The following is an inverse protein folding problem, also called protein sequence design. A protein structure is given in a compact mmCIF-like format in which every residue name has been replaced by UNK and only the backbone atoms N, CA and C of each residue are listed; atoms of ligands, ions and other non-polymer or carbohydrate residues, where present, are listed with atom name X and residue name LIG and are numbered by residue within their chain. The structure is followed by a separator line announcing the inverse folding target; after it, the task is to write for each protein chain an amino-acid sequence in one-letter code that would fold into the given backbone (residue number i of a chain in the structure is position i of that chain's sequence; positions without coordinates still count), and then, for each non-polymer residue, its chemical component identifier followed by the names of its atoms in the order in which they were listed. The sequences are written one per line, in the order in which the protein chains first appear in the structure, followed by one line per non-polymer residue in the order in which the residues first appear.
data_IF_562239358484
#
_entry.id   IF_562239358484
#
_cell.length_a   1.000
_cell.length_b   1.000
_cell.length_c   1.000
_cell.angle_alpha   90.00
_cell.angle_beta   90.00
_cell.angle_gamma   90.00
#
_symmetry.space_group_name_H-M   'P 1'
#
loop_
_entity.id
_entity.type
_entity.pdbx_description
1 polymer ?
#
# COMPACT_ATOMS: atom_id res chain seq x y z
N UNK A 1 4.65 -19.12 -28.70
CA UNK A 1 4.64 -17.75 -27.13
C UNK A 1 5.91 -17.67 -27.11
N UNK A 2 5.90 -16.61 -27.49
CA UNK A 2 7.80 -15.35 -28.06
C UNK A 2 8.12 -15.68 -25.86
N UNK A 3 9.09 -16.31 -25.88
CA UNK A 3 9.96 -16.07 -24.86
C UNK A 3 10.43 -14.96 -24.89
N UNK A 4 9.49 -14.12 -24.44
CA UNK A 4 10.62 -12.52 -23.83
C UNK A 4 11.13 -12.82 -23.19
N UNK A 5 12.87 -12.75 -23.51
CA UNK A 5 14.25 -12.58 -22.91
C UNK A 5 13.90 -12.21 -21.74
N UNK A 6 13.87 -12.64 -20.24
CA UNK A 6 13.68 -12.24 -18.83
C UNK A 6 14.95 -11.28 -18.64
N UNK A 7 14.73 -9.82 -18.34
CA UNK A 7 15.55 -8.97 -18.16
C UNK A 7 15.42 -8.49 -16.76
N UNK A 8 16.29 -9.21 -15.63
CA UNK A 8 16.12 -8.84 -14.16
C UNK A 8 16.67 -7.36 -13.91
N UNK A 9 17.29 -7.03 -14.80
CA UNK A 9 17.35 -4.81 -14.30
C UNK A 9 16.84 -4.73 -14.74
N UNK A 10 15.65 -4.70 -15.95
CA UNK A 10 14.63 -4.24 -16.44
C UNK A 10 13.40 -3.99 -15.32
N UNK A 11 13.31 -5.66 -14.93
CA UNK A 11 12.29 -5.94 -13.82
C UNK A 11 12.43 -5.58 -12.20
N UNK A 12 14.25 -5.23 -12.30
CA UNK A 12 14.65 -4.00 -11.13
C UNK A 12 13.87 -2.71 -11.02
N UNK A 13 14.81 -2.20 -12.14
CA UNK A 13 14.02 -0.74 -12.52
C UNK A 13 12.74 -0.65 -12.36
N UNK A 14 11.57 -1.45 -12.57
CA UNK A 14 10.20 -1.03 -12.30
C UNK A 14 9.80 -1.53 -11.35
N UNK A 15 10.44 -2.27 -10.27
CA UNK A 15 10.04 -2.63 -8.59
C UNK A 15 10.25 -1.64 -8.35
N UNK A 16 11.97 -0.61 -8.38
CA UNK A 16 11.84 0.28 -7.72
C UNK A 16 11.31 1.43 -7.87
N UNK A 17 11.11 1.79 -9.14
CA UNK A 17 10.41 2.76 -9.33
C UNK A 17 8.94 2.63 -9.00
N UNK A 18 8.39 1.64 -9.05
CA UNK A 18 6.88 0.97 -8.34
C UNK A 18 6.67 1.87 -6.79
N UNK A 19 7.84 1.17 -6.01
CA UNK A 19 8.34 1.24 -4.80
C UNK A 19 8.60 2.91 -4.69
N UNK A 20 9.60 3.57 -5.29
CA UNK A 20 9.36 5.02 -5.02
C UNK A 20 7.94 5.86 -5.34
N UNK A 21 7.60 5.21 -6.09
CA UNK A 21 5.52 6.00 -6.73
C UNK A 21 4.96 5.66 -5.10
N UNK A 22 4.92 4.52 -4.71
CA UNK A 22 4.38 4.30 -3.26
C UNK A 22 4.37 5.04 -1.97
N UNK A 23 6.16 5.12 -2.21
CA UNK A 23 6.62 5.97 -0.66
C UNK A 23 5.87 7.12 -1.11
N UNK A 24 6.23 7.92 -2.26
CA UNK A 24 6.10 9.11 -2.18
C UNK A 24 3.79 9.41 -2.38
N UNK A 25 3.55 8.76 -2.62
CA UNK A 25 2.29 8.48 -2.41
C UNK A 25 1.68 8.87 -0.93
N UNK A 26 2.28 8.21 -0.20
CA UNK A 26 2.20 7.77 1.48
C UNK A 26 2.49 9.27 1.80
N UNK A 27 3.54 10.57 1.62
CA UNK A 27 3.40 11.94 1.94
C UNK A 27 2.42 12.18 0.94
N UNK A 28 2.09 12.63 -0.29
CA UNK A 28 1.20 13.16 -0.90
C UNK A 28 -0.22 12.90 -0.01
N UNK A 29 -0.62 11.63 0.59
CA UNK A 29 -1.89 11.18 0.98
C UNK A 29 -2.07 11.94 2.38
N UNK A 30 -0.77 11.99 3.21
CA UNK A 30 -0.61 12.75 4.53
C UNK A 30 -0.66 14.33 4.51
N UNK A 31 0.03 14.56 3.59
CA UNK A 31 -0.45 16.63 3.25
C UNK A 31 -2.42 16.49 2.25
N UNK A 32 -2.45 15.54 1.68
CA UNK A 32 -4.36 15.89 1.25
C UNK A 32 -4.88 15.99 2.50
N UNK A 33 -4.64 14.68 3.41
CA UNK A 33 -5.69 14.91 4.80
C UNK A 33 -5.07 15.79 5.44
N UNK A 34 -3.83 16.21 6.44
CA UNK A 34 -3.81 17.66 6.51
C UNK A 34 -4.62 19.05 6.52
N UNK A 35 -5.01 18.90 4.65
CA UNK A 35 -5.50 19.88 4.53
C UNK A 35 -7.28 20.00 4.66
N UNK A 36 -7.33 18.96 5.10
CA UNK A 36 -8.90 18.93 5.51
C UNK A 36 -9.61 18.09 4.50
N UNK A 37 -9.12 16.95 3.96
CA UNK A 37 -9.75 16.32 2.96
C UNK A 37 -9.74 15.16 4.03
N UNK A 38 -10.82 14.23 4.03
CA UNK A 38 -11.32 12.86 4.68
C UNK A 38 -10.14 11.87 4.10
N UNK A 39 -9.81 11.01 4.68
CA UNK A 39 -9.38 9.60 4.54
C UNK A 39 -10.44 8.82 3.76
N UNK A 40 -11.63 8.46 3.71
CA UNK A 40 -12.48 8.33 2.63
C UNK A 40 -12.32 9.16 1.81
N UNK A 41 -12.52 9.98 1.59
CA UNK A 41 -12.47 11.27 -0.21
C UNK A 41 -11.19 10.28 -0.77
N UNK A 42 -9.94 10.60 0.21
CA UNK A 42 -8.88 10.02 -0.53
C UNK A 42 -8.99 8.89 -0.96
N UNK A 43 -9.41 7.79 -0.24
CA UNK A 43 -9.46 6.10 -0.89
C UNK A 43 -10.60 6.27 -1.64
N UNK A 44 -11.59 7.22 -1.78
CA UNK A 44 -12.41 7.40 -2.91
C UNK A 44 -12.34 8.20 -4.35
N UNK A 45 -11.59 8.84 -4.37
CA UNK A 45 -11.10 9.72 -5.69
C UNK A 45 -9.97 8.69 -6.03
N UNK A 46 -9.27 8.52 -5.18
CA UNK A 46 -8.07 7.63 -5.45
C UNK A 46 -8.46 6.20 -5.96
N UNK A 47 -9.05 5.42 -5.36
CA UNK A 47 -9.46 4.10 -6.26
C UNK A 47 -10.51 4.44 -7.26
N UNK A 48 -11.43 5.59 -7.35
CA UNK A 48 -12.17 5.74 -8.98
C UNK A 48 -11.22 6.28 -9.92
N UNK A 49 -10.33 6.68 -9.62
CA UNK A 49 -9.30 7.29 -10.69
C UNK A 49 -8.39 5.88 -11.19
N UNK A 50 -8.03 5.58 -10.16
CA UNK A 50 -7.23 4.04 -10.26
C UNK A 50 -8.29 2.93 -11.48
N UNK A 51 -9.97 2.98 -10.92
CA UNK A 51 -10.76 1.74 -11.31
C UNK A 51 -11.14 2.47 -13.17
N UNK A 52 -11.20 4.26 -13.45
CA UNK A 52 -11.06 4.61 -14.49
C UNK A 52 -9.99 4.32 -15.65
N UNK A 53 -8.92 4.09 -15.27
CA UNK A 53 -7.95 3.86 -15.88
C UNK A 53 -7.74 2.33 -16.09
N UNK A 54 -7.42 1.66 -15.48
CA UNK A 54 -7.50 0.29 -15.64
C UNK A 54 -8.81 -0.31 -16.13
N UNK A 55 -10.35 0.05 -16.29
CA UNK A 55 -11.06 -0.14 -16.87
C UNK A 55 -10.40 0.36 -18.37
N UNK A 56 -9.76 1.41 -18.29
CA UNK A 56 -9.69 2.10 -19.91
C UNK A 56 -8.63 1.18 -20.42
N UNK A 57 -7.30 0.54 -19.93
CA UNK A 57 -6.74 -0.27 -20.39
C UNK A 57 -7.04 -1.60 -20.82
N UNK A 58 -8.17 -2.11 -19.84
CA UNK A 58 -8.86 -3.33 -20.41
C UNK A 58 -10.18 -3.49 -21.28
N UNK A 59 -10.52 -2.09 -21.47
CA UNK A 59 -11.42 -1.89 -22.74
C UNK A 59 -10.39 -1.94 -23.78
N UNK A 60 -9.27 -1.63 -24.27
CA UNK A 60 -8.16 -1.37 -25.09
C UNK A 60 -7.52 -2.96 -25.38
N UNK A 61 -7.45 -3.39 -24.25
CA UNK A 61 -6.51 -4.64 -24.57
C UNK A 61 -7.32 -5.85 -24.03
N UNK A 62 -8.01 -6.38 -23.05
CA UNK A 62 -8.69 -7.28 -23.11
C UNK A 62 -10.15 -7.32 -22.67
N UNK A 63 -10.88 -7.25 -23.38
CA UNK A 63 -12.07 -6.97 -23.29
C UNK A 63 -13.11 -8.13 -22.58
N UNK A 64 -12.80 -9.55 -22.47
CA UNK A 64 -13.21 -10.40 -22.42
C UNK A 64 -12.74 -10.09 -20.46
N UNK A 65 -11.62 -9.41 -19.82
CA UNK A 65 -12.03 -9.36 -18.44
C UNK A 65 -12.83 -8.85 -18.25
N UNK A 66 -13.60 -7.70 -18.80
CA UNK A 66 -15.46 -7.46 -18.23
C UNK A 66 -16.02 -8.65 -17.97
N UNK A 67 -16.07 -9.67 -18.40
CA UNK A 67 -16.63 -10.57 -18.18
C UNK A 67 -16.89 -11.34 -16.54
N UNK A 68 -17.83 -11.43 -15.90
CA UNK A 68 -18.24 -11.51 -14.53
C UNK A 68 -18.93 -12.72 -14.19
N UNK A 69 -18.35 -14.13 -13.64
CA UNK A 69 -19.37 -15.11 -13.15
C UNK A 69 -19.93 -14.66 -11.88
N UNK A 70 -20.97 -15.25 -11.74
CA UNK A 70 -21.68 -14.41 -10.53
C UNK A 70 -20.91 -15.65 -9.23
N UNK A 71 -20.63 -16.43 -9.71
CA UNK A 71 -20.03 -17.16 -8.21
C UNK A 71 -18.63 -16.51 -7.70
N UNK A 72 -18.36 -15.30 -8.69
CA UNK A 72 -17.00 -14.82 -8.43
C UNK A 72 -17.23 -13.79 -7.37
N UNK A 73 -18.59 -13.21 -7.56
CA UNK A 73 -18.87 -11.78 -7.07
C UNK A 73 -18.47 -11.78 -5.42
N UNK A 74 -19.15 -13.05 -4.84
CA UNK A 74 -18.71 -12.72 -2.72
C UNK A 74 -17.24 -12.21 -2.72
N UNK A 75 -16.38 -13.60 -3.59
CA UNK A 75 -15.10 -13.10 -3.79
C UNK A 75 -14.36 -11.22 -3.62
N UNK A 76 -14.58 -11.37 -4.87
CA UNK A 76 -14.54 -9.86 -5.72
C UNK A 76 -14.72 -8.70 -4.63
N UNK A 77 -16.37 -8.69 -4.31
CA UNK A 77 -16.77 -7.86 -3.39
C UNK A 77 -15.98 -7.96 -2.10
N UNK A 78 -15.92 -8.64 -1.37
CA UNK A 78 -15.21 -9.15 -0.05
C UNK A 78 -13.57 -8.49 -0.43
N UNK A 79 -13.05 -8.99 -1.42
CA UNK A 79 -11.84 -8.43 -1.77
C UNK A 79 -11.68 -7.00 -1.96
N UNK A 80 -13.06 -6.32 -2.68
CA UNK A 80 -12.53 -5.10 -3.02
C UNK A 80 -13.02 -3.92 -1.52
N UNK A 81 -13.76 -4.17 -1.20
CA UNK A 81 -14.10 -3.84 0.50
C UNK A 81 -13.32 -3.61 1.25
N UNK A 82 -12.47 -5.22 1.85
CA UNK A 82 -11.86 -5.30 2.92
C UNK A 82 -10.36 -5.50 2.40
N UNK A 83 -10.11 -5.69 1.22
CA UNK A 83 -8.82 -6.31 1.20
C UNK A 83 -8.39 -4.80 0.49
N UNK A 84 -9.14 -3.77 -0.55
CA UNK A 84 -8.69 -2.96 -0.80
C UNK A 84 -9.15 -1.23 -0.30
N UNK A 85 -10.81 -1.35 0.00
CA UNK A 85 -11.69 -0.50 -0.17
C UNK A 85 -10.66 0.53 2.13
N UNK A 86 -10.99 -0.70 2.45
CA UNK A 86 -11.05 -0.40 4.13
C UNK A 86 -9.37 -0.59 4.50
N UNK A 87 -8.55 -1.59 3.66
CA UNK A 87 -6.65 -1.50 3.67
C UNK A 87 -6.15 0.22 3.49
N UNK A 88 -7.03 0.83 2.47
CA UNK A 88 -6.64 1.89 1.74
C UNK A 88 -6.86 2.97 3.02
N UNK A 89 -7.91 3.22 3.65
CA UNK A 89 -8.51 3.78 4.55
C UNK A 89 -7.93 3.63 5.95
N UNK A 90 -7.46 2.23 6.59
CA UNK A 90 -6.74 2.32 8.09
C UNK A 90 -5.90 2.93 7.43
N UNK A 91 -4.82 2.35 6.62
CA UNK A 91 -3.49 2.90 6.15
C UNK A 91 -3.43 4.65 6.04
N UNK A 92 -4.00 5.44 5.46
CA UNK A 92 -4.22 7.00 5.34
C UNK A 92 -5.03 7.75 6.56
N UNK A 93 -5.48 7.01 7.59
CA UNK A 93 -5.64 7.17 8.39
C UNK A 93 -4.52 7.46 9.52
N UNK A 94 -3.75 6.11 9.50
CA UNK A 94 -2.46 5.48 10.01
C UNK A 94 -1.68 6.87 9.91
N UNK A 95 -1.26 7.30 8.38
CA UNK A 95 -0.48 8.23 7.98
C UNK A 95 -0.85 9.62 8.88
N UNK A 96 -2.13 10.05 8.64
CA UNK A 96 -2.54 10.99 9.22
C UNK A 96 -1.90 10.81 10.45
N UNK A 97 -1.89 10.21 11.23
CA UNK A 97 -1.57 10.01 12.80
C UNK A 97 -0.22 9.57 13.41
N UNK A 98 0.41 9.08 12.48
CA UNK A 98 1.85 9.19 12.49
C UNK A 98 3.03 9.42 11.98
N UNK A 99 4.32 9.15 11.36
CA UNK A 99 5.39 9.06 10.94
C UNK A 99 4.78 8.40 9.89
N UNK A 100 5.47 8.92 8.02
CA UNK A 100 4.76 8.13 6.90
C UNK A 100 5.16 6.64 7.12
N UNK A 101 7.01 6.84 7.12
CA UNK A 101 7.94 5.44 7.30
C UNK A 101 7.21 4.35 8.81
N UNK A 102 7.00 5.02 9.91
CA UNK A 102 6.67 4.38 11.12
C UNK A 102 5.13 3.37 10.36
N UNK A 103 4.34 4.30 10.40
CA UNK A 103 2.69 3.82 9.32
C UNK A 103 3.06 2.71 8.51
N UNK A 104 4.00 2.55 7.71
CA UNK A 104 4.12 1.86 6.86
C UNK A 104 5.12 0.69 7.00
N UNK A 105 5.69 0.72 8.25
CA UNK A 105 6.36 -0.07 8.54
C UNK A 105 5.74 -1.44 9.26
N UNK A 106 4.73 -0.51 10.36
CA UNK A 106 3.93 -1.77 10.71
C UNK A 106 2.49 -2.22 9.79
N UNK A 107 2.18 -1.32 8.83
CA UNK A 107 1.08 -2.06 7.79
C UNK A 107 2.23 -3.22 7.16
N UNK A 108 3.31 -3.41 7.13
CA UNK A 108 4.10 -4.26 6.03
C UNK A 108 4.22 -5.58 7.34
N UNK A 109 4.12 -5.36 8.71
CA UNK A 109 3.82 -6.64 9.17
C UNK A 109 3.00 -7.61 8.69
N UNK A 110 2.13 -7.16 7.96
CA UNK A 110 1.39 -8.30 7.10
C UNK A 110 2.11 -9.48 6.18
N UNK A 111 3.23 -9.19 6.06
CA UNK A 111 3.91 -10.40 5.71
C UNK A 111 4.46 -11.08 5.83
N UNK A 112 4.62 -11.08 7.70
CA UNK A 112 4.54 -11.97 8.73
C UNK A 112 3.32 -12.68 8.90
N UNK A 113 2.13 -11.97 9.00
CA UNK A 113 0.93 -12.50 9.31
C UNK A 113 0.39 -13.39 7.99
N UNK A 114 0.77 -12.92 7.02
CA UNK A 114 0.19 -14.49 6.15
C UNK A 114 0.84 -15.38 6.11
N UNK A 115 2.09 -16.08 6.42
CA UNK A 115 2.31 -17.34 6.46
C UNK A 115 1.37 -17.85 8.19
N UNK A 116 1.70 -17.42 8.89
CA UNK A 116 1.12 -17.32 10.31
C UNK A 116 -0.63 -17.71 10.32
N UNK A 117 -1.37 -16.86 8.99
CA UNK A 117 -2.50 -17.33 9.03
C UNK A 117 -2.97 -18.72 7.96
N UNK A 118 -2.03 -18.25 7.35
CA UNK A 118 -1.94 -19.79 6.13
C UNK A 118 -1.71 -21.02 7.08
N UNK A 119 -0.63 -21.14 8.58
CA UNK A 119 -0.38 -22.25 9.27
C UNK A 119 -1.87 -22.39 9.74
N UNK A 120 -2.18 -21.55 10.51
CA UNK A 120 -3.36 -21.88 11.50
C UNK A 120 -4.92 -22.49 10.57
N UNK A 121 -5.11 -21.24 9.30
CA UNK A 121 -6.18 -21.45 8.67
C UNK A 121 -6.50 -22.60 7.89
N UNK A 122 -5.12 -23.18 7.28
CA UNK A 122 -4.39 -23.83 5.82
C UNK A 122 -3.39 -24.74 6.08
N UNK A 123 -3.30 -25.27 7.76
CA UNK A 123 -2.14 -25.92 7.56
C UNK A 123 -1.18 -26.02 7.08
N UNK A 124 -0.64 -25.04 6.31
CA UNK A 124 0.76 -25.09 5.63
C UNK A 124 1.54 -25.15 6.30
N UNK A 125 3.03 -25.62 6.36
CA UNK A 125 4.47 -25.50 6.72
C UNK A 125 5.25 -24.26 6.71
N UNK A 126 5.11 -23.36 7.96
CA UNK A 126 5.95 -22.41 8.15
C UNK A 126 7.26 -22.39 8.67
N UNK A 127 8.00 -21.92 7.38
CA UNK A 127 9.61 -22.08 7.56
C UNK A 127 10.33 -22.09 8.61
N UNK A 128 11.02 -22.40 9.41
CA UNK A 128 12.13 -21.75 10.44
C UNK A 128 12.46 -20.34 10.41
N UNK A 129 12.79 -20.02 9.24
CA UNK A 129 13.64 -18.42 8.92
C UNK A 129 12.00 -17.35 9.04
N UNK A 130 10.95 -17.57 8.94
CA UNK A 130 9.53 -16.87 8.96
C UNK A 130 10.11 -16.80 10.64
N UNK A 131 9.95 -17.81 11.82
CA UNK A 131 10.28 -17.49 12.71
C UNK A 131 11.16 -16.04 13.40
N UNK A 132 12.30 -16.18 12.85
CA UNK A 132 13.15 -15.64 12.92
C UNK A 132 13.33 -13.95 12.24
N UNK A 133 12.47 -14.13 11.60
CA UNK A 133 11.59 -12.88 10.18
C UNK A 133 10.69 -12.07 11.62
N UNK A 134 10.01 -13.24 12.34
CA UNK A 134 8.96 -12.65 13.18
C UNK A 134 9.87 -11.64 14.63
N UNK A 135 10.71 -12.53 14.72
CA UNK A 135 11.23 -11.96 16.21
C UNK A 135 11.76 -10.57 15.40
N UNK A 136 12.93 -10.59 14.71
CA UNK A 136 13.41 -9.34 13.94
C UNK A 136 12.47 -8.14 13.71
N UNK A 137 11.12 -8.34 13.34
CA UNK A 137 9.83 -7.24 13.04
C UNK A 137 9.32 -6.94 13.99
N UNK A 138 8.87 -7.62 15.53
CA UNK A 138 8.58 -7.59 16.79
C UNK A 138 9.20 -6.91 17.00
N UNK A 139 10.67 -7.16 17.24
CA UNK A 139 11.87 -6.66 18.02
C UNK A 139 11.79 -5.42 17.60
N UNK A 140 11.97 -5.15 16.34
CA UNK A 140 12.16 -3.82 15.51
C UNK A 140 10.99 -2.91 15.75
N UNK A 141 9.86 -3.55 15.72
CA UNK A 141 8.83 -2.79 16.24
C UNK A 141 9.04 -2.23 17.70
N UNK A 142 9.28 -2.70 18.48
CA UNK A 142 9.51 -2.09 20.08
C UNK A 142 10.23 -1.20 19.84
N UNK A 143 11.37 -1.16 19.52
CA UNK A 143 12.88 -0.36 18.92
C UNK A 143 11.84 0.83 18.37
N UNK A 144 11.56 0.96 17.32
CA UNK A 144 10.55 1.98 16.96
C UNK A 144 9.52 2.93 17.87
N UNK A 145 9.29 1.76 18.43
CA UNK A 145 7.81 2.33 19.41
C UNK A 145 8.45 3.65 20.70
N UNK A 146 9.88 3.09 20.72
CA UNK A 146 10.72 3.50 21.82
C UNK A 146 10.32 3.47 23.15
N UNK A 147 9.66 1.66 23.12
CA UNK A 147 9.28 1.24 24.33
C UNK A 147 10.04 1.59 25.59
N UNK A 148 11.19 1.87 25.69
CA UNK A 148 12.38 1.95 26.70
C UNK A 148 12.84 3.54 27.37
N UNK A 149 12.61 4.29 25.86
CA UNK A 149 13.28 5.71 26.21
C UNK A 149 12.03 6.91 26.74
N UNK A 150 10.68 6.45 26.03
CA UNK A 150 9.35 7.30 26.46
C UNK A 150 9.66 8.38 25.40
N UNK A 151 10.43 9.20 24.80
CA UNK A 151 10.98 10.13 24.17
C UNK A 151 10.05 10.46 22.90
N UNK A 152 8.74 9.73 22.33
CA UNK A 152 8.05 9.63 21.06
C UNK A 152 7.20 9.31 21.71
N UNK A 153 5.92 10.17 21.81
CA UNK A 153 4.43 9.83 21.93
C UNK A 153 3.88 9.61 20.87
N UNK A 154 3.76 8.36 20.26
CA UNK A 154 2.88 7.58 19.31
C UNK A 154 1.68 8.06 19.21
N UNK A 155 1.07 8.33 18.41
CA UNK A 155 -0.51 8.32 18.45
C UNK A 155 -1.42 7.18 18.77
N UNK A 156 -1.68 7.03 19.68
CA UNK A 156 -3.17 5.66 19.71
C UNK A 156 -3.70 5.21 19.07
N UNK A 157 -4.46 5.95 18.07
CA UNK A 157 -5.55 5.77 16.66
C UNK A 157 -4.84 5.92 15.77
N UNK A 158 -2.98 6.31 15.43
CA UNK A 158 -2.52 6.11 14.22
C UNK A 158 -1.91 4.42 14.42
N UNK A 159 -1.69 3.99 15.88
CA UNK A 159 -1.03 2.87 15.73
C UNK A 159 -2.45 1.54 15.57
N UNK A 160 -3.64 1.84 16.05
CA UNK A 160 -4.46 1.24 15.83
C UNK A 160 -4.96 0.81 14.65
N UNK A 161 -4.85 2.02 13.90
CA UNK A 161 -5.20 2.04 12.10
C UNK A 161 -3.99 1.65 11.01
N UNK A 162 -2.68 1.71 11.56
CA UNK A 162 -1.76 1.12 11.00
C UNK A 162 -1.23 -0.18 11.22
N UNK A 163 -2.18 -1.02 13.18
CA UNK A 163 -2.55 -2.45 13.00
C UNK A 163 -3.67 -3.45 12.03
N UNK A 164 -4.67 -2.10 12.16
CA UNK A 164 -5.78 -2.33 11.22
C UNK A 164 -5.75 -1.97 9.49
N UNK A 165 -4.62 -1.52 9.14
CA UNK A 165 -4.21 -1.68 7.53
C UNK A 165 -2.97 -3.20 7.43
N UNK A 166 -2.12 -3.57 8.66
CA UNK A 166 -1.56 -4.54 8.37
C UNK A 166 -2.69 -5.87 8.11
N UNK A 167 -3.57 -5.84 9.03
CA UNK A 167 -4.36 -7.15 8.74
C UNK A 167 -5.47 -7.29 7.50
N UNK A 168 -5.99 -5.87 7.37
CA UNK A 168 -6.69 -5.76 6.22
C UNK A 168 -5.44 -5.80 4.66
N UNK A 169 -4.33 -5.63 4.95
CA UNK A 169 -3.12 -6.40 3.97
C UNK A 169 -3.13 -7.76 3.90
N UNK A 170 -3.02 -7.84 5.09
CA UNK A 170 -2.72 -9.87 4.89
C UNK A 170 -4.11 -10.47 4.88
N UNK A 171 -4.83 -9.82 4.67
CA UNK A 171 -6.33 -10.25 4.22
C UNK A 171 -6.14 -10.20 2.40
N UNK A 172 -6.00 -9.05 2.13
CA UNK A 172 -5.67 -8.53 0.74
C UNK A 172 -4.68 -9.98 -0.18
N UNK A 173 -3.53 -9.82 0.38
CA UNK A 173 -2.93 -11.09 0.57
C UNK A 173 -3.09 -12.60 0.06
N UNK A 174 -3.76 -12.85 1.08
CA UNK A 174 -4.59 -14.19 1.11
C UNK A 174 -5.77 -14.36 0.01
N UNK A 175 -6.84 -13.06 0.08
CA UNK A 175 -7.43 -13.46 -0.88
C UNK A 175 -7.05 -13.03 -2.21
N UNK A 176 -6.00 -11.81 -2.87
CA UNK A 176 -5.50 -11.69 -3.88
C UNK A 176 -4.94 -12.86 -4.43
N UNK A 177 -4.44 -13.88 -3.80
CA UNK A 177 -4.12 -15.03 -4.23
C UNK A 177 -5.36 -16.19 -4.90
N UNK A 178 -6.13 -15.68 -4.65
CA UNK A 178 -7.70 -16.90 -4.85
C UNK A 178 -7.92 -15.73 -6.26
N UNK A 179 -8.62 -14.64 -5.97
CA UNK A 179 -8.78 -13.85 -6.76
C UNK A 179 -7.88 -13.97 -8.14
N UNK A 180 -6.92 -13.83 -8.72
CA UNK A 180 -5.49 -13.89 -9.18
C UNK A 180 -5.62 -15.21 -9.90
N UNK A 181 -6.42 -16.38 -9.53
CA UNK A 181 -6.53 -17.59 -9.68
C UNK A 181 -7.46 -17.89 -11.01
N UNK A 182 -8.46 -17.05 -10.70
CA UNK A 182 -9.86 -16.94 -11.90
C UNK A 182 -9.78 -15.47 -12.77
N UNK A 183 -8.63 -14.53 -12.26
CA UNK A 183 -9.11 -13.14 -13.09
C UNK A 183 -7.61 -12.98 -13.19
N UNK A 184 -7.04 -12.48 -14.63
CA UNK A 184 -6.39 -11.25 -14.72
C UNK A 184 -5.80 -10.40 -14.45
N UNK A 185 -4.76 -9.87 -13.88
CA UNK A 185 -4.60 -8.69 -12.82
C UNK A 185 -5.44 -7.24 -13.57
N UNK A 186 -5.38 -7.10 -14.38
CA UNK A 186 -6.33 -5.97 -15.12
C UNK A 186 -7.63 -5.51 -14.35
N UNK A 187 -8.24 -6.71 -14.80
CA UNK A 187 -9.36 -7.40 -14.43
C UNK A 187 -9.49 -7.44 -12.89
N UNK A 188 -8.91 -7.58 -12.19
CA UNK A 188 -8.80 -7.82 -10.93
C UNK A 188 -8.69 -6.47 -10.15
N UNK A 189 -7.50 -5.86 -10.49
CA UNK A 189 -7.46 -4.51 -10.50
C UNK A 189 -8.57 -3.62 -10.53
N UNK A 190 -9.20 -3.39 -11.78
CA UNK A 190 -10.77 -2.64 -12.07
C UNK A 190 -11.62 -2.81 -11.21
N UNK A 191 -11.83 -4.33 -10.91
CA UNK A 191 -12.80 -4.83 -10.03
C UNK A 191 -12.66 -4.55 -8.61
N UNK A 192 -11.54 -4.79 -7.87
CA UNK A 192 -11.25 -4.14 -6.62
C UNK A 192 -11.53 -2.55 -6.14
N UNK A 193 -10.91 -1.82 -7.60
CA UNK A 193 -11.12 -0.30 -7.45
C UNK A 193 -12.21 -0.18 -7.64
N UNK A 194 -13.07 -0.77 -8.50
CA UNK A 194 -14.73 -0.54 -8.76
C UNK A 194 -15.29 -0.18 -7.65
N UNK A 195 -15.26 -1.61 -6.89
CA UNK A 195 -15.89 -2.13 -5.35
C UNK A 195 -15.71 -0.92 -4.65
N UNK A 196 -14.15 -0.61 -4.14
CA UNK A 196 -13.96 0.27 -3.30
C UNK A 196 -14.44 1.99 -3.74
N UNK A 197 -14.35 1.92 -4.62
CA UNK A 197 -15.10 3.48 -5.33
C UNK A 197 -16.87 3.51 -4.94
N UNK A 198 -17.37 2.04 -5.06
CA UNK A 198 -19.00 2.13 -4.97
C UNK A 198 -19.06 2.25 -3.41
N UNK A 199 -18.19 1.33 -2.85
CA UNK A 199 -18.47 1.50 -1.06
C UNK A 199 -18.66 2.63 -0.63
N UNK A 200 -17.36 3.40 -0.91
CA UNK A 200 -17.18 4.75 -0.64
C UNK A 200 -17.93 5.74 -1.18
N UNK A 201 -18.40 5.60 -1.95
CA UNK A 201 -19.46 6.30 -2.51
C UNK A 201 -20.49 6.37 -1.60
N UNK A 202 -21.25 5.29 -1.12
CA UNK A 202 -22.27 4.83 -0.07
C UNK A 202 -21.89 5.20 1.26
N UNK A 203 -20.65 4.39 1.48
CA UNK A 203 -20.33 4.61 3.22
C UNK A 203 -19.90 6.23 3.94
N UNK A 204 -18.95 6.73 2.56
CA UNK A 204 -18.67 8.40 3.17
C UNK A 204 -19.89 9.03 3.09
N UNK A 205 -19.97 10.24 3.97
CA UNK A 205 -20.43 11.69 3.24
C UNK A 205 -20.05 12.49 3.09
N UNK A 206 -19.39 12.17 2.05
CA UNK A 206 -19.06 13.05 0.71
C UNK A 206 -19.43 14.58 0.28
N UNK A 207 -20.89 14.31 0.71
CA UNK A 207 -21.63 15.23 -0.04
C UNK A 207 -21.98 16.10 0.85
N UNK A 208 -21.38 15.77 2.25
CA UNK A 208 -21.97 16.59 3.70
C UNK A 208 -20.72 17.53 3.81
N UNK A 209 -19.23 17.14 3.10
CA UNK A 209 -18.11 18.49 3.05
C UNK A 209 -17.73 17.76 1.96
N UNK A 210 -17.73 18.39 0.52
CA UNK A 210 -17.96 18.61 -0.74
C UNK A 210 -16.14 19.17 -0.95
N UNK A 211 -15.62 18.53 -1.48
CA UNK A 211 -14.14 18.29 -1.60
C UNK A 211 -13.96 20.15 -2.64
N UNK A 212 -13.18 20.95 -2.37
CA UNK A 212 -12.90 21.83 -3.10
C UNK A 212 -12.04 21.51 -3.75
N UNK A 213 -12.25 21.08 -5.16
CA UNK A 213 -11.28 20.96 -6.41
C UNK A 213 -10.42 22.07 -6.72
N UNK A 214 -11.19 23.46 -6.97
CA UNK A 214 -9.93 24.47 -7.18
C UNK A 214 -9.50 25.00 -5.81
N UNK A 215 -9.59 24.69 -4.92
CA UNK A 215 -8.89 24.97 -3.72
C UNK A 215 -7.36 24.41 -4.01
N UNK A 216 -6.39 25.71 -3.11
CA UNK A 216 -4.95 25.08 -3.01
C UNK A 216 -4.90 24.42 -2.40
N UNK A 217 -4.17 23.63 -2.02
CA UNK A 217 -3.38 22.44 -0.87
C UNK A 217 -2.42 22.63 -0.83
N UNK A 218 -1.37 23.44 0.12
CA UNK A 218 -0.34 23.35 1.17
C UNK A 218 0.17 21.84 0.99
N UNK A 219 1.69 22.12 0.44
CA UNK A 219 1.92 20.86 0.22
C UNK A 219 3.16 20.29 1.62
N UNK A 220 2.95 21.28 2.57
CA UNK A 220 3.35 21.13 4.39
C UNK A 220 4.98 20.81 4.29
N UNK A 221 5.57 21.31 5.27
CA UNK A 221 6.33 20.45 5.92
C UNK A 221 7.54 21.53 4.98
N UNK A 222 8.81 20.95 4.48
CA UNK A 222 9.49 21.78 3.59
C UNK A 222 9.03 22.50 2.59
N UNK A 223 8.13 22.12 2.08
CA UNK A 223 7.20 22.52 0.94
C UNK A 223 6.25 23.51 1.34
N UNK A 224 6.08 23.90 2.72
CA UNK A 224 4.98 24.41 2.97
C UNK A 224 4.80 26.07 2.22
N UNK A 225 5.95 26.77 1.57
CA UNK A 225 5.58 27.63 0.71
C UNK A 225 4.53 27.32 -0.65
N UNK A 226 4.96 26.13 -1.13
CA UNK A 226 4.12 25.76 -2.36
C UNK A 226 2.80 25.16 -1.90
N UNK A 227 1.75 25.79 -3.14
CA UNK A 227 0.14 25.30 -3.03
C UNK A 227 0.18 24.61 -4.48
N UNK A 228 -0.50 23.76 -4.22
CA UNK A 228 -1.12 23.11 -5.64
C UNK A 228 -2.76 22.99 -5.53
N UNK A 229 -3.75 23.39 -6.84
CA UNK A 229 -4.75 22.85 -6.76
C UNK A 229 -5.14 21.44 -6.77
N UNK A 230 -6.37 21.41 -5.72
CA UNK A 230 -6.61 20.04 -5.03
C UNK A 230 -7.21 18.94 -5.90
N UNK A 231 -7.35 19.47 -7.31
CA UNK A 231 -7.78 18.67 -8.19
C UNK A 231 -6.24 17.48 -9.13
N UNK A 232 -5.18 18.36 -8.96
CA UNK A 232 -4.04 18.00 -9.90
C UNK A 232 -3.89 16.97 -8.99
N UNK A 233 -3.55 17.36 -7.27
CA UNK A 233 -3.42 16.27 -6.11
C UNK A 233 -3.70 14.74 -6.00
N UNK A 234 -5.17 14.84 -6.33
CA UNK A 234 -5.61 13.58 -6.39
C UNK A 234 -6.28 13.00 -7.76
N UNK A 235 -5.87 13.83 -9.08
CA UNK A 235 -5.50 13.16 -10.36
C UNK A 235 -3.96 12.32 -9.87
N UNK A 236 -3.23 13.28 -9.29
CA UNK A 236 -1.77 12.47 -9.33
C UNK A 236 -2.15 11.11 -8.01
N UNK A 237 -2.43 11.59 -7.31
CA UNK A 237 -2.60 10.27 -6.41
C UNK A 237 -3.51 9.20 -7.28
N UNK A 238 -4.61 9.12 -8.06
CA UNK A 238 -5.23 8.22 -8.78
C UNK A 238 -3.92 7.86 -9.74
N UNK A 239 -3.27 8.56 -10.36
CA UNK A 239 -2.28 8.10 -11.92
C UNK A 239 -1.03 7.27 -11.20
N UNK A 240 -0.31 8.42 -10.11
CA UNK A 240 0.77 7.98 -9.54
C UNK A 240 0.94 7.64 -8.53
N UNK A 241 0.11 7.73 -7.68
CA UNK A 241 0.22 7.00 -6.36
C UNK A 241 -0.99 5.93 -5.78
N UNK A 242 -1.46 5.47 -7.46
CA UNK A 242 -2.05 3.68 -7.77
C UNK A 242 -1.79 3.65 -8.52
N UNK A 243 -2.61 3.73 -9.62
CA UNK A 243 -2.37 3.08 -11.19
C UNK A 243 -1.15 2.38 -11.86
N UNK A 244 -0.45 3.45 -11.67
CA UNK A 244 1.10 3.38 -12.17
C UNK A 244 1.88 2.66 -11.39
N UNK A 245 2.38 2.80 -9.66
CA UNK A 245 2.95 2.12 -9.18
C UNK A 245 2.77 0.71 -9.50
N UNK A 246 1.35 0.11 -9.53
CA UNK A 246 0.39 -1.09 -9.58
C UNK A 246 0.71 -1.75 -10.71
N UNK A 247 0.79 -0.80 -11.76
CA UNK A 247 1.42 -1.64 -13.35
C UNK A 247 2.43 -1.83 -13.24
N UNK A 248 3.61 -1.20 -12.93
CA UNK A 248 4.46 -1.16 -12.58
C UNK A 248 5.36 -2.47 -12.05
N UNK A 249 4.99 -3.06 -10.97
CA UNK A 249 5.15 -4.27 -10.14
C UNK A 249 4.51 -5.42 -11.00
N UNK A 250 3.41 -5.51 -11.99
CA UNK A 250 2.99 -6.15 -12.72
C UNK A 250 4.08 -6.35 -13.97
N UNK A 251 4.36 -5.65 -14.31
CA UNK A 251 5.71 -5.15 -15.44
C UNK A 251 6.92 -5.96 -14.51
N UNK A 252 7.42 -5.62 -13.60
CA UNK A 252 8.35 -6.09 -13.08
C UNK A 252 8.02 -7.55 -12.70
N UNK A 253 7.11 -8.83 -12.28
CA UNK A 253 6.64 -9.64 -12.66
C UNK A 253 7.21 -10.68 -13.24
N UNK A 254 6.89 -9.99 -15.08
CA UNK A 254 7.57 -10.29 -15.64
C UNK A 254 8.50 -11.10 -16.13
N UNK A 255 9.74 -10.11 -15.44
CA UNK A 255 11.23 -10.13 -15.57
C UNK A 255 12.18 -10.48 -14.37
N UNK A 256 11.27 -10.74 -13.12
CA UNK A 256 11.75 -11.26 -11.61
C UNK A 256 10.75 -11.98 -11.40
N UNK A 257 11.29 -12.98 -10.39
CA UNK A 257 10.47 -14.33 -9.64
C UNK A 257 9.69 -13.26 -8.85
N UNK A 258 8.93 -13.93 -7.77
CA UNK A 258 7.49 -13.54 -6.96
C UNK A 258 8.18 -12.41 -6.22
N UNK A 259 9.77 -13.32 -5.25
CA UNK A 259 10.29 -13.18 -4.09
C UNK A 259 11.56 -11.78 -4.35
N UNK A 260 11.83 -11.43 -5.89
CA UNK A 260 12.60 -10.52 -5.90
C UNK A 260 11.66 -9.46 -6.56
N UNK A 261 10.96 -9.47 -6.84
CA UNK A 261 9.64 -8.13 -6.32
C UNK A 261 9.04 -8.31 -5.09
N UNK A 262 8.95 -8.82 -4.34
CA UNK A 262 8.63 -8.88 -3.06
C UNK A 262 9.27 -8.17 -1.95
N UNK A 263 11.25 -8.28 -2.18
CA UNK A 263 12.35 -8.26 -1.88
C UNK A 263 12.17 -6.42 -2.10
N UNK A 264 12.18 -6.11 -3.54
CA UNK A 264 12.32 -4.70 -4.18
C UNK A 264 10.96 -3.90 -3.67
N UNK A 265 10.08 -4.07 -3.24
CA UNK A 265 8.42 -3.80 -2.85
C UNK A 265 9.16 -2.99 -1.55
N UNK A 266 9.91 -3.50 -0.81
CA UNK A 266 10.43 -2.95 0.45
C UNK A 266 11.07 -1.96 0.62
N UNK A 267 11.70 -1.53 -0.55
CA UNK A 267 12.24 -0.07 -1.03
C UNK A 267 10.82 1.29 -0.85
N UNK A 268 9.75 0.86 -0.82
CA UNK A 268 8.46 1.56 -0.48
C UNK A 268 8.79 2.21 0.62
N UNK A 269 9.02 1.56 1.91
CA UNK A 269 9.02 2.21 3.46
C UNK A 269 10.36 2.69 3.56
N UNK A 270 11.84 2.63 2.81
CA UNK A 270 12.59 3.31 2.50
C UNK A 270 12.73 4.74 1.89
N UNK A 271 11.52 4.62 0.83
CA UNK A 271 11.52 6.00 -0.15
C UNK A 271 10.30 6.71 1.30
N UNK A 272 9.28 5.98 1.70
CA UNK A 272 8.68 6.87 2.69
C UNK A 272 9.15 7.31 4.07
N UNK A 273 10.11 7.12 3.92
CA UNK A 273 11.25 7.35 5.14
C UNK A 273 11.92 8.77 4.81
N UNK A 274 12.51 8.74 3.38
CA UNK A 274 12.91 10.12 3.03
C UNK A 274 12.09 10.93 2.19
N UNK A 275 10.69 10.36 2.18
CA UNK A 275 9.71 12.12 1.84
C UNK A 275 9.89 12.11 3.02
N UNK A 276 9.15 11.74 4.11
CA UNK A 276 8.99 11.96 5.56
C UNK A 276 9.94 13.01 5.85
N UNK A 277 11.28 12.47 5.84
CA UNK A 277 12.46 13.37 6.07
C UNK A 277 12.49 14.91 4.92
N UNK A 278 12.10 14.73 3.55
CA UNK A 278 12.98 15.68 3.09
C UNK A 278 11.95 16.69 2.29
N UNK A 279 10.36 15.50 2.40
CA UNK A 279 9.48 16.86 1.92
C UNK A 279 8.65 17.16 3.66
N UNK A 280 8.29 16.12 4.14
CA UNK A 280 7.20 16.71 5.31
C UNK A 280 8.07 17.17 6.66
N UNK A 281 9.29 17.23 6.68
CA UNK A 281 9.76 17.37 7.55
C UNK A 281 10.11 17.17 8.72
N UNK A 282 9.86 15.39 8.54
CA UNK A 282 9.63 14.46 9.59
C UNK A 282 11.20 14.66 10.52
N UNK A 283 10.80 13.96 11.54
CA UNK A 283 12.49 13.95 12.25
C UNK A 283 12.62 12.55 13.00
N UNK A 284 13.27 11.30 12.33
CA UNK A 284 13.45 10.06 13.58
C UNK A 284 14.38 10.22 14.23
N UNK A 285 14.21 9.43 15.12
CA UNK A 285 15.54 9.18 16.22
C UNK A 285 16.44 8.32 15.51
N UNK A 286 17.36 8.04 16.04
CA UNK A 286 18.95 7.29 15.78
C UNK A 286 18.16 5.59 16.43
N UNK A 287 17.05 5.47 17.44
CA UNK A 287 16.84 4.43 17.69
C UNK A 287 15.71 4.12 17.03
N UNK A 288 14.41 4.82 16.21
CA UNK A 288 13.85 4.45 15.10
C UNK A 288 14.41 4.14 13.90
N UNK A 289 15.51 4.19 13.47
CA UNK A 289 16.32 4.49 12.47
C UNK A 289 16.76 2.70 12.55
N UNK A 290 17.58 2.22 13.50
CA UNK A 290 17.87 1.28 13.64
C UNK A 290 16.57 0.43 14.20
N UNK A 291 15.60 0.34 14.93
CA UNK A 291 14.85 -0.15 14.62
C UNK A 291 13.62 -0.54 12.96
N UNK A 292 13.40 0.32 12.49
CA UNK A 292 13.31 0.58 11.17
C UNK A 292 14.11 -0.54 10.66
N UNK A 293 15.34 -0.47 10.18
CA UNK A 293 16.56 -1.35 10.01
C UNK A 293 15.94 -2.85 10.17
N UNK A 294 15.64 -3.50 11.38
CA UNK A 294 15.47 -4.70 11.80
C UNK A 294 14.53 -5.21 11.27
N UNK A 295 13.04 -4.16 11.30
CA UNK A 295 12.01 -4.27 10.86
C UNK A 295 11.84 -4.58 9.46
N UNK A 296 12.64 -4.02 8.53
CA UNK A 296 12.89 -4.68 6.78
C UNK A 296 13.76 -5.88 6.43
N UNK A 297 14.74 -5.71 7.68
CA UNK A 297 15.47 -6.94 7.31
C UNK A 297 14.79 -8.22 7.62
N UNK A 298 13.84 -8.60 8.93
CA UNK A 298 13.12 -9.18 8.90
C UNK A 298 11.91 -8.99 7.38
N UNK A 299 11.71 -8.00 7.32
CA UNK A 299 10.49 -8.57 6.17
C UNK A 299 11.19 -8.86 4.57
N UNK A 300 12.41 -8.72 4.65
CA UNK A 300 13.43 -9.34 3.65
C UNK A 300 13.34 -10.74 3.90
N UNK A 301 14.02 -10.97 4.84
CA UNK A 301 14.51 -12.22 5.35
C UNK A 301 13.02 -12.97 5.03
N UNK A 302 11.88 -12.86 5.17
CA UNK A 302 10.87 -13.69 5.29
C UNK A 302 10.15 -14.53 4.38
N UNK A 303 10.60 -13.26 2.62
CA UNK A 303 10.45 -13.21 1.57
C UNK A 303 11.44 -13.96 0.87
N UNK A 304 12.75 -14.18 1.32
CA UNK A 304 14.03 -14.74 0.53
C UNK A 304 13.72 -16.23 0.31
N UNK A 305 13.63 -16.72 -0.41
CA UNK A 305 13.53 -17.96 -0.65
C UNK A 305 15.05 -19.18 -0.34
N UNK A 306 14.99 -19.86 0.66
CA UNK A 306 16.28 -21.28 0.49
C UNK A 306 16.20 -21.63 -1.06
N UNK A 307 17.52 -21.37 -1.76
CA UNK A 307 18.04 -21.77 -2.93
C UNK A 307 17.57 -23.78 -2.98
#
# INVERSE_FOLDING_TARGET
MNTKTRNPKLGALYALTGAFLFGLNASTSKVIISNGITAEQVVLYRSAATALLAGLVLAFTFRAGFKVRLRELPLLITFGIVGVGLMQWAYSQAVAGLQVGIALLIEYTAIIWVPLVSLLLFREKVQPRVWIAVTLVLGGLAVVADTFGGSVKLSPSGLMFAALAAAFLTFYFIAGKRVQKTRDTMSALFYSMLISTVFWLVASPWWQNPVDLTGGINLGGNLSALTMPTWMLLIWLGIFGSFVPMWLSYRALHHLNPTGVGIASTAETVFAFGFGLVWLGESFSAIQLIGGILVIGGIVLAQTKKS
#
